data_IF_652105319392
#
_entry.id   IF_652105319392
#
_cell.length_a   1.000
_cell.length_b   1.000
_cell.length_c   1.000
_cell.angle_alpha   90.00
_cell.angle_beta   90.00
_cell.angle_gamma   90.00
#
_symmetry.space_group_name_H-M   'P 1'
#
loop_
_entity.id
_entity.type
_entity.pdbx_description
1 polymer ?
#
# COMPACT_ATOMS: atom_id res chain seq x y z
N UNK A 1 -10.15 -16.63 -6.62
CA UNK A 1 -10.71 -15.27 -5.76
C UNK A 1 -10.22 -14.64 -6.75
N UNK A 2 -10.26 -13.50 -7.68
CA UNK A 2 -9.62 -12.46 -7.85
C UNK A 2 -9.64 -11.54 -6.92
N UNK A 3 -8.44 -10.72 -6.41
CA UNK A 3 -8.62 -9.99 -5.30
C UNK A 3 -9.07 -8.45 -6.28
N UNK A 4 -10.52 -8.19 -5.93
CA UNK A 4 -11.40 -6.85 -7.06
C UNK A 4 -10.77 -5.40 -6.77
N UNK A 5 -9.38 -4.75 -5.64
CA UNK A 5 -8.87 -4.16 -4.79
C UNK A 5 -7.73 -4.20 -5.26
N UNK A 6 -7.28 -3.65 -6.17
CA UNK A 6 -5.68 -3.42 -6.84
C UNK A 6 -4.81 -2.79 -5.76
N UNK A 7 -5.39 -1.89 -4.78
CA UNK A 7 -4.50 -1.02 -4.00
C UNK A 7 -4.57 -1.34 -2.91
N UNK A 8 -3.39 -1.88 -1.71
CA UNK A 8 -3.04 -2.16 -0.44
C UNK A 8 -2.21 -1.12 0.00
N UNK A 9 -2.44 -0.17 1.42
CA UNK A 9 -1.72 -0.09 2.02
C UNK A 9 -1.44 -0.38 3.23
N UNK A 10 -0.26 -1.14 3.61
CA UNK A 10 0.43 -1.55 4.80
C UNK A 10 1.02 -0.47 5.44
N UNK A 11 0.42 0.00 6.84
CA UNK A 11 0.59 0.99 7.50
C UNK A 11 0.44 1.13 9.07
N UNK A 12 0.45 2.41 9.47
CA UNK A 12 -0.09 2.11 11.11
C UNK A 12 -0.89 3.63 10.89
N UNK A 13 -1.96 3.46 12.24
CA UNK A 13 -2.75 4.64 12.07
C UNK A 13 -1.88 6.00 12.20
N UNK A 14 -1.48 5.97 13.48
CA UNK A 14 -0.51 6.96 14.08
C UNK A 14 1.07 7.53 13.02
N UNK A 15 0.91 7.02 12.30
CA UNK A 15 2.45 7.12 11.47
C UNK A 15 1.85 8.08 10.15
N UNK A 16 2.70 8.98 10.72
CA UNK A 16 2.33 10.80 8.98
C UNK A 16 2.79 9.92 8.01
N UNK A 17 3.59 9.31 7.67
CA UNK A 17 3.90 8.97 6.09
C UNK A 17 2.69 7.90 5.53
N UNK A 18 2.31 7.00 6.34
CA UNK A 18 0.95 6.47 6.10
C UNK A 18 -0.23 6.88 6.09
N UNK A 19 -0.50 8.08 6.51
CA UNK A 19 -1.61 9.41 6.88
C UNK A 19 -1.17 9.90 5.27
N UNK A 20 -0.30 10.35 5.00
CA UNK A 20 -0.12 11.00 3.84
C UNK A 20 -0.24 10.03 2.64
N UNK A 21 -0.31 8.48 2.89
CA UNK A 21 -0.83 8.00 1.44
C UNK A 21 -2.24 7.80 1.53
N UNK A 22 -2.70 8.15 2.70
CA UNK A 22 -4.39 7.63 2.62
C UNK A 22 -4.73 9.21 2.40
N UNK A 23 -4.41 10.29 2.47
CA UNK A 23 -4.72 11.62 1.49
C UNK A 23 -4.62 11.64 0.04
N UNK A 24 -3.12 10.96 -0.20
CA UNK A 24 -2.63 11.02 -1.37
C UNK A 24 -3.97 9.93 -2.10
N UNK A 25 -4.30 8.98 -1.93
CA UNK A 25 -5.27 7.98 -2.10
C UNK A 25 -6.85 8.68 -2.33
N UNK A 26 -7.25 9.36 -1.32
CA UNK A 26 -8.27 10.01 -1.17
C UNK A 26 -8.52 11.35 -1.89
N UNK A 27 -7.71 11.92 -2.13
CA UNK A 27 -7.28 12.84 -3.65
C UNK A 27 -7.65 12.73 -4.50
N UNK A 28 -7.06 11.77 -4.81
CA UNK A 28 -6.95 10.94 -5.87
C UNK A 28 -8.64 9.72 -6.55
N UNK A 29 -9.34 10.00 -5.42
CA UNK A 29 -10.55 9.02 -5.11
C UNK A 29 -10.57 7.92 -5.94
N UNK A 30 -9.16 7.09 -5.40
CA UNK A 30 -9.03 6.13 -4.93
C UNK A 30 -9.36 4.82 -4.48
N UNK A 31 -10.18 3.90 -5.11
CA UNK A 31 -10.39 2.61 -3.94
C UNK A 31 -8.77 2.11 -3.64
N UNK A 32 -8.64 1.93 -2.05
CA UNK A 32 -7.61 1.07 -1.70
C UNK A 32 -7.86 0.54 -0.12
N UNK A 33 -7.71 -0.80 0.25
CA UNK A 33 -7.52 -1.24 1.63
C UNK A 33 -6.15 -0.79 2.16
N UNK A 34 -7.02 -0.04 3.51
CA UNK A 34 -5.77 0.22 4.49
C UNK A 34 -5.89 -1.20 5.66
N UNK A 35 -4.35 -1.58 5.64
CA UNK A 35 -3.81 -2.65 6.10
C UNK A 35 -3.00 -2.26 7.51
N UNK A 36 -3.90 -2.09 8.87
CA UNK A 36 -3.36 -1.54 9.96
C UNK A 36 -2.62 -2.63 10.61
N UNK A 37 -1.17 -3.03 10.82
CA UNK A 37 -0.55 -3.97 11.08
C UNK A 37 -0.18 -4.11 12.63
N UNK A 38 -0.67 -2.89 13.03
CA UNK A 38 0.06 -2.76 14.52
C UNK A 38 -1.31 -3.44 15.34
N UNK A 39 -2.69 -3.11 14.66
CA UNK A 39 -3.64 -3.71 15.06
C UNK A 39 -3.64 -5.05 14.63
N UNK A 40 -3.69 -5.43 13.37
CA UNK A 40 -4.11 -7.29 12.66
C UNK A 40 -2.76 -7.52 12.44
N UNK A 41 -2.76 -8.74 13.63
CA UNK A 41 -1.33 -9.78 13.13
C UNK A 41 -1.71 -10.54 11.66
N UNK A 42 -2.38 -10.70 11.36
CA UNK A 42 -2.48 -11.51 9.81
C UNK A 42 -1.89 -10.12 8.67
N UNK A 43 -2.05 -8.74 8.92
CA UNK A 43 -1.44 -7.68 8.11
C UNK A 43 0.14 -7.98 8.62
N UNK A 44 0.13 -7.93 9.52
CA UNK A 44 1.23 -7.74 10.11
C UNK A 44 2.52 -8.81 9.33
N UNK A 45 2.01 -10.03 9.10
CA UNK A 45 2.39 -11.45 8.61
C UNK A 45 2.53 -11.35 7.52
N UNK A 46 1.37 -10.69 6.65
CA UNK A 46 1.33 -10.35 5.04
C UNK A 46 2.23 -9.95 4.45
N UNK A 47 2.29 -8.22 5.36
CA UNK A 47 3.69 -7.25 4.96
C UNK A 47 5.11 -8.05 5.17
N UNK A 48 5.27 -8.77 6.55
CA UNK A 48 6.62 -9.44 6.67
C UNK A 48 7.02 -10.58 5.12
N UNK A 49 5.87 -11.08 5.21
CA UNK A 49 6.50 -12.27 3.68
C UNK A 49 6.50 -11.55 2.61
N UNK A 50 6.20 -9.83 2.50
CA UNK A 50 6.66 -9.54 1.32
C UNK A 50 8.30 -9.39 0.98
N UNK A 51 9.13 -9.32 2.20
CA UNK A 51 10.18 -9.02 1.79
C UNK A 51 11.19 -10.25 3.01
N UNK A 52 12.18 -10.71 2.33
CA UNK A 52 13.11 -11.54 2.92
C UNK A 52 13.65 -11.35 4.06
N UNK A 53 13.53 -10.14 4.73
CA UNK A 53 14.09 -9.73 6.25
C UNK A 53 12.79 -9.79 7.14
N UNK A 54 11.75 -10.61 6.84
CA UNK A 54 10.55 -10.50 7.57
C UNK A 54 10.46 -8.91 8.46
N UNK A 55 10.94 -8.34 8.49
CA UNK A 55 10.90 -6.90 8.94
C UNK A 55 9.35 -5.95 8.69
N UNK A 56 8.34 -5.49 9.64
CA UNK A 56 7.64 -4.74 9.48
C UNK A 56 7.81 -3.41 8.26
N UNK A 57 7.91 -3.74 7.22
CA UNK A 57 8.67 -2.22 6.66
C UNK A 57 7.25 -1.37 5.93
N UNK A 58 6.58 -0.86 6.73
CA UNK A 58 5.38 -0.23 6.40
C UNK A 58 5.88 1.53 6.62
N UNK A 59 5.71 2.46 5.93
CA UNK A 59 4.49 2.32 5.07
C UNK A 59 4.94 1.78 3.82
N UNK A 60 3.76 0.27 3.39
CA UNK A 60 4.65 -0.57 2.02
C UNK A 60 2.76 -0.32 1.46
N UNK A 61 3.07 -0.20 -0.11
CA UNK A 61 1.92 0.04 -1.00
C UNK A 61 2.13 -1.41 -2.34
N UNK A 62 0.93 -1.89 -2.32
CA UNK A 62 0.94 -3.08 -3.06
C UNK A 62 -0.36 -2.62 -4.55
N UNK A 63 0.60 -2.66 -5.56
CA UNK A 63 -0.73 -2.60 -6.74
C UNK A 63 -0.32 -3.71 -7.35
N UNK A 64 -1.43 -4.33 -7.52
CA UNK A 64 -1.20 -5.63 -8.31
C UNK A 64 -0.07 -7.04 -7.30
N UNK A 65 0.53 -7.08 -8.26
CA UNK A 65 1.90 -7.58 -7.55
C UNK A 65 3.26 -6.38 -7.39
N UNK A 66 2.60 -5.56 -7.91
CA UNK A 66 3.76 -4.61 -7.85
C UNK A 66 3.77 -4.28 -6.28
N UNK A 67 5.32 -3.97 -5.41
CA UNK A 67 5.44 -3.68 -4.28
C UNK A 67 6.22 -2.32 -4.36
N UNK A 68 5.60 -1.40 -2.98
CA UNK A 68 6.41 -0.52 -3.42
C UNK A 68 6.66 0.21 -1.83
N UNK A 69 8.22 -0.01 -1.35
CA UNK A 69 8.62 0.30 0.11
C UNK A 69 8.39 1.67 0.02
N UNK A 70 7.54 2.74 0.86
CA UNK A 70 7.88 4.29 1.61
C UNK A 70 7.71 4.79 -0.05
N UNK A 71 7.17 5.02 -1.96
CA UNK A 71 7.92 5.86 -2.42
C UNK A 71 7.39 6.97 -2.64
N UNK A 72 8.22 7.89 -3.26
CA UNK A 72 8.02 9.01 -3.49
C UNK A 72 6.65 9.40 -4.57
N UNK A 73 6.02 10.27 -4.39
CA UNK A 73 4.81 10.66 -5.25
C UNK A 73 4.75 10.02 -6.48
N UNK A 74 5.80 10.87 -6.75
CA UNK A 74 6.07 10.60 -8.38
C UNK A 74 6.87 9.62 -8.67
N UNK A 75 6.73 8.09 -8.25
CA UNK A 75 7.36 7.05 -8.48
C UNK A 75 6.10 6.32 -7.93
N UNK A 76 4.69 6.36 -7.25
CA UNK A 76 3.95 6.30 -6.89
C UNK A 76 2.62 6.61 -7.86
N UNK A 77 2.68 8.04 -8.23
CA UNK A 77 1.58 7.94 -9.75
C UNK A 77 1.95 7.45 -10.69
N UNK A 78 3.60 7.31 -10.92
CA UNK A 78 3.73 6.61 -12.16
C UNK A 78 3.32 5.19 -12.17
N UNK A 79 2.47 4.21 -10.87
CA UNK A 79 2.01 3.00 -11.02
C UNK A 79 0.77 3.26 -11.15
N UNK A 80 0.15 4.29 -10.68
CA UNK A 80 -1.33 4.85 -10.65
C UNK A 80 -1.70 4.64 -12.24
N UNK A 81 -0.64 5.95 -13.02
CA UNK A 81 -1.14 5.90 -14.09
C UNK A 81 -1.07 4.15 -15.56
N UNK A 82 -0.01 3.69 -14.93
CA UNK A 82 0.04 2.53 -15.33
C UNK A 82 -1.04 1.19 -14.96
N UNK A 83 -1.51 1.50 -14.05
CA UNK A 83 -2.97 0.87 -13.55
C UNK A 83 -4.44 1.34 -14.29
N UNK A 84 -4.50 3.03 -14.32
CA UNK A 84 -5.36 2.97 -15.07
C UNK A 84 -5.17 2.99 -16.67
N UNK A 85 -4.37 3.17 -17.25
CA UNK A 85 -4.62 2.92 -18.60
C UNK A 85 -4.40 1.35 -19.26
N UNK A 86 -4.76 0.83 -18.15
CA UNK A 86 -4.96 -0.96 -18.71
C UNK A 86 -6.22 -1.09 -17.89
N UNK A 87 -7.43 -0.05 -18.23
CA UNK A 87 -9.25 -0.57 -17.84
C UNK A 87 -9.38 0.92 -18.73
#
# INVERSE_FOLDING_TARGET
MIDKQKIKLFGVERCHKTQHYKDFFENLNLDYSFLDVEKNESYARELRNLYMSRKLNFPTITIGTKKLRNPSDTNLQKWIDKLCSLT
#
